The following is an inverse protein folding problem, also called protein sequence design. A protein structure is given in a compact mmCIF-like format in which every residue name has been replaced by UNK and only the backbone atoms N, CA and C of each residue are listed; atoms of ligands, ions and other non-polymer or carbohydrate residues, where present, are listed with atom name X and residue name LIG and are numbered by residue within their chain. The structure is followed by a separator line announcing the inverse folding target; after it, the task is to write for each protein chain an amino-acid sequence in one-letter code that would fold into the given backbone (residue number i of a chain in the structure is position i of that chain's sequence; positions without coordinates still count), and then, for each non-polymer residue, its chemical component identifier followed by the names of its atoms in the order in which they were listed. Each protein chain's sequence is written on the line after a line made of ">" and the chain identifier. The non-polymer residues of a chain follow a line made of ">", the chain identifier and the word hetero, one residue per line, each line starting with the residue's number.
data_IF_577077693656
#
_entry.id   IF_577077693656
#
_cell.length_a   1.000
_cell.length_b   1.000
_cell.length_c   1.000
_cell.angle_alpha   90.00
_cell.angle_beta   90.00
_cell.angle_gamma   90.00
#
_symmetry.space_group_name_H-M   'P 1'
#
loop_
_entity.id
_entity.type
_entity.pdbx_description
1 polymer ?
#
# COMPACT_ATOMS: atom_id res chain seq x y z
N UNK A 1 -29.33 -20.89 -3.55
CA UNK A 1 -29.46 -19.14 -3.99
C UNK A 1 -28.10 -18.48 -3.36
N UNK A 2 -27.66 -17.85 -4.65
CA UNK A 2 -26.54 -17.27 -5.00
C UNK A 2 -26.46 -15.59 -4.79
N UNK A 3 -26.65 -15.07 -3.51
CA UNK A 3 -26.86 -13.42 -2.95
C UNK A 3 -25.98 -13.00 -3.61
N UNK A 4 -26.57 -12.24 -4.62
CA UNK A 4 -26.05 -11.55 -5.85
C UNK A 4 -24.96 -10.55 -4.79
N UNK A 5 -23.57 -10.58 -4.52
CA UNK A 5 -22.80 -9.75 -4.25
C UNK A 5 -22.53 -8.77 -4.47
N UNK A 6 -23.46 -7.18 -4.26
CA UNK A 6 -23.14 -5.87 -5.08
C UNK A 6 -21.87 -5.58 -4.86
N UNK A 7 -20.93 -5.41 -5.87
CA UNK A 7 -19.50 -5.14 -6.33
C UNK A 7 -19.10 -3.74 -5.95
N UNK A 8 -18.76 -3.45 -4.57
CA UNK A 8 -18.86 -2.19 -5.22
C UNK A 8 -17.77 -1.36 -5.96
N UNK A 9 -17.70 -0.25 -6.34
CA UNK A 9 -16.91 0.29 -6.76
C UNK A 9 -15.50 0.80 -6.32
N UNK A 10 -14.16 0.36 -6.59
CA UNK A 10 -12.92 0.31 -6.04
C UNK A 10 -12.61 1.82 -5.94
N UNK A 11 -12.17 2.02 -4.77
CA UNK A 11 -11.41 3.53 -3.97
C UNK A 11 -10.56 3.71 -4.66
N UNK A 12 -10.37 4.57 -5.20
CA UNK A 12 -8.84 5.05 -5.65
C UNK A 12 -7.94 5.72 -5.69
N UNK A 13 -7.30 5.73 -4.55
CA UNK A 13 -6.27 6.66 -3.98
C UNK A 13 -5.29 7.03 -5.13
N UNK A 14 -3.89 8.02 -4.27
CA UNK A 14 -3.09 8.84 -4.59
C UNK A 14 -1.84 9.08 -3.54
N UNK A 15 -0.96 7.57 -3.39
CA UNK A 15 0.11 7.66 -2.82
C UNK A 15 0.83 9.52 -2.67
N UNK A 16 1.16 9.92 -1.43
CA UNK A 16 2.06 11.21 -1.15
C UNK A 16 3.49 10.32 -1.50
N UNK A 17 4.65 11.38 -1.12
CA UNK A 17 5.70 11.06 -1.11
C UNK A 17 6.69 11.91 -0.02
N UNK A 18 7.19 11.11 0.99
CA UNK A 18 7.14 11.79 2.03
C UNK A 18 8.75 12.67 2.17
N UNK A 19 9.51 12.55 1.01
CA UNK A 19 10.17 13.25 0.98
C UNK A 19 9.90 15.19 0.36
N UNK A 20 9.07 15.09 0.13
CA UNK A 20 7.72 16.45 -0.55
C UNK A 20 7.11 16.91 1.07
N UNK A 21 6.52 17.94 0.82
CA UNK A 21 5.23 18.31 1.69
C UNK A 21 4.20 17.91 1.53
N UNK A 22 3.67 17.17 2.56
CA UNK A 22 2.14 16.60 2.09
C UNK A 22 1.07 17.86 1.53
N UNK A 23 1.14 19.00 2.56
CA UNK A 23 0.05 19.78 2.00
C UNK A 23 -0.29 20.09 0.14
N UNK A 24 1.10 20.47 -0.09
CA UNK A 24 0.81 20.38 -1.64
C UNK A 24 0.45 19.75 -2.31
N UNK A 25 1.08 18.36 -1.89
CA UNK A 25 0.54 16.45 -2.65
C UNK A 25 -1.03 15.84 -2.66
N UNK A 26 -1.44 16.34 -1.54
CA UNK A 26 -2.46 16.36 -1.03
C UNK A 26 -3.65 17.32 -1.89
N UNK A 27 -3.06 18.51 -2.15
CA UNK A 27 -3.82 19.77 -2.69
C UNK A 27 -3.81 19.07 -4.07
N UNK A 28 -3.07 18.58 -4.58
CA UNK A 28 -2.81 18.01 -6.30
C UNK A 28 -3.72 16.68 -6.39
N UNK A 29 -3.45 15.83 -5.36
CA UNK A 29 -4.66 14.48 -5.23
C UNK A 29 -6.09 14.70 -5.49
N UNK A 30 -5.99 16.28 -4.70
CA UNK A 30 -8.00 16.28 -4.74
C UNK A 30 -8.16 17.22 -5.69
N UNK A 31 -7.29 18.25 -6.27
CA UNK A 31 -7.46 18.57 -7.55
C UNK A 31 -7.57 17.97 -9.12
N UNK A 32 -6.50 16.89 -8.82
CA UNK A 32 -6.77 15.44 -9.88
C UNK A 32 -8.41 14.54 -9.61
N UNK A 33 -8.71 14.75 -8.67
CA UNK A 33 -10.07 14.04 -8.55
C UNK A 33 -10.25 12.70 -7.77
N UNK A 34 -8.98 12.40 -6.78
CA UNK A 34 -8.32 10.84 -6.14
C UNK A 34 -9.39 11.02 -5.39
N UNK A 35 -10.17 9.75 -4.56
CA UNK A 35 -11.13 9.73 -3.72
C UNK A 35 -10.50 9.82 -2.63
N UNK A 36 -9.63 9.23 -2.41
CA UNK A 36 -8.33 9.51 -0.99
C UNK A 36 -7.07 9.69 -1.13
N UNK A 37 -6.74 10.26 -0.09
CA UNK A 37 -5.32 10.21 -0.10
C UNK A 37 -4.42 8.95 0.98
N UNK A 38 -3.27 8.27 0.42
CA UNK A 38 -2.03 7.75 1.15
C UNK A 38 -1.11 8.74 1.83
N UNK A 39 -0.98 8.45 3.17
CA UNK A 39 0.69 9.10 3.74
C UNK A 39 1.73 8.05 3.39
N UNK A 40 2.35 8.52 2.63
CA UNK A 40 3.75 7.78 2.97
C UNK A 40 4.43 8.53 4.14
N UNK A 41 4.89 7.52 4.49
CA UNK A 41 5.41 7.60 5.88
C UNK A 41 7.17 7.27 6.12
N UNK A 42 7.68 7.12 5.02
CA UNK A 42 9.02 5.81 4.43
C UNK A 42 10.05 6.52 5.22
N UNK A 43 10.06 7.95 4.58
CA UNK A 43 10.84 9.28 5.40
C UNK A 43 10.82 9.93 6.14
N UNK A 44 9.67 9.62 6.96
CA UNK A 44 8.98 10.70 7.89
C UNK A 44 9.54 11.35 8.53
N UNK A 45 9.86 12.88 8.87
CA UNK A 45 11.12 13.29 9.95
C UNK A 45 10.19 13.89 11.40
N UNK A 46 9.07 13.64 11.15
CA UNK A 46 8.13 14.20 11.80
C UNK A 46 7.34 13.26 13.21
N UNK A 47 7.74 13.25 14.53
CA UNK A 47 7.04 12.77 15.68
C UNK A 47 5.32 12.43 15.31
N UNK A 48 4.68 11.54 16.12
CA UNK A 48 3.62 11.23 16.25
C UNK A 48 2.28 12.60 16.24
N UNK A 49 3.06 13.53 17.18
CA UNK A 49 2.03 14.51 17.65
C UNK A 49 2.05 15.53 16.66
N UNK A 50 2.96 15.87 15.95
CA UNK A 50 2.91 16.64 14.69
C UNK A 50 2.52 16.31 13.22
N UNK A 51 2.77 14.98 13.22
CA UNK A 51 2.07 14.03 12.03
C UNK A 51 0.30 14.05 12.27
N UNK A 52 0.14 13.92 13.57
CA UNK A 52 -1.37 14.44 13.88
C UNK A 52 -1.86 16.14 13.32
N UNK A 53 -1.61 16.89 14.08
CA UNK A 53 -1.29 18.33 13.84
C UNK A 53 -1.49 18.16 12.42
N UNK A 54 -0.39 17.97 11.27
CA UNK A 54 -0.51 18.24 10.24
C UNK A 54 -1.89 17.62 9.36
N UNK A 55 -1.91 16.12 9.85
CA UNK A 55 -2.88 15.28 8.97
C UNK A 55 -3.93 15.88 9.06
N UNK A 56 -4.53 16.63 10.25
CA UNK A 56 -5.80 17.13 11.15
C UNK A 56 -6.51 18.21 9.58
N UNK A 57 -5.10 18.86 9.03
CA UNK A 57 -5.20 19.85 8.24
C UNK A 57 -5.55 19.44 7.01
N UNK A 58 -5.11 18.34 6.44
CA UNK A 58 -4.99 17.80 5.30
C UNK A 58 -6.09 16.56 5.16
N UNK A 59 -7.24 15.97 6.38
CA UNK A 59 -7.96 15.08 5.83
C UNK A 59 -9.29 15.98 5.80
N UNK A 60 -9.19 17.48 6.48
CA UNK A 60 -10.16 18.33 5.72
C UNK A 60 -10.57 18.56 3.97
N UNK A 61 -9.22 18.22 3.81
CA UNK A 61 -8.83 18.26 2.00
C UNK A 61 -9.72 17.45 1.65
N UNK A 62 -9.28 16.27 1.68
CA UNK A 62 -9.18 14.81 1.60
C UNK A 62 -9.42 13.45 1.98
N UNK A 63 -10.11 12.45 2.11
CA UNK A 63 -9.69 11.67 3.28
C UNK A 63 -8.55 10.76 3.31
N UNK A 64 -7.91 11.01 4.43
CA UNK A 64 -6.68 10.09 4.34
C UNK A 64 -6.77 8.51 4.69
N UNK A 65 -7.50 7.31 3.96
CA UNK A 65 -7.31 6.56 4.04
C UNK A 65 -6.39 5.37 4.72
N UNK A 66 -5.42 5.86 3.47
CA UNK A 66 -4.12 4.56 3.92
C UNK A 66 -3.23 5.21 4.37
N UNK A 67 -2.43 4.38 5.04
CA UNK A 67 -0.76 5.36 5.51
C UNK A 67 0.05 4.25 5.26
N UNK A 68 1.22 4.42 4.76
CA UNK A 68 2.62 3.47 4.36
C UNK A 68 3.66 3.52 5.37
N UNK A 69 3.63 2.66 6.34
CA UNK A 69 4.65 2.75 7.57
C UNK A 69 6.09 2.93 6.96
N UNK A 70 7.11 3.77 7.96
CA UNK A 70 8.82 3.65 7.69
C UNK A 70 8.89 2.18 7.55
N UNK A 71 9.77 1.87 7.21
CA UNK A 71 11.15 0.70 7.20
C UNK A 71 11.13 0.87 8.97
N UNK A 72 11.23 -1.13 9.11
CA UNK A 72 11.19 -1.19 10.51
C UNK A 72 12.68 -1.92 10.29
N UNK A 73 13.51 -2.02 11.53
CA UNK A 73 14.48 -2.99 12.48
C UNK A 73 14.03 -3.78 13.05
N UNK A 74 12.83 -3.79 13.98
CA UNK A 74 11.55 -4.92 14.34
C UNK A 74 12.43 -4.69 15.77
N UNK A 75 12.23 -3.52 16.16
CA UNK A 75 12.64 -3.12 17.62
C UNK A 75 11.64 -2.76 17.86
N UNK A 76 11.84 -2.74 19.75
CA UNK A 76 11.04 -2.21 20.61
C UNK A 76 10.36 -0.94 20.55
N UNK A 77 11.19 0.21 20.08
CA UNK A 77 11.43 1.42 19.24
C UNK A 77 10.80 1.39 18.09
N UNK A 78 10.85 0.78 17.25
CA UNK A 78 10.03 1.17 16.52
C UNK A 78 8.51 0.68 15.82
N UNK A 79 8.17 -0.45 16.97
CA UNK A 79 7.13 -1.01 17.31
C UNK A 79 5.82 0.14 17.96
N UNK A 80 6.90 1.11 18.91
CA UNK A 80 6.37 2.35 19.86
C UNK A 80 5.55 3.12 18.85
N UNK A 81 7.03 3.61 17.65
CA UNK A 81 6.75 4.44 16.74
C UNK A 81 5.35 4.17 15.88
N UNK A 82 5.45 2.66 15.42
CA UNK A 82 4.23 2.32 14.52
C UNK A 82 2.80 2.63 15.12
N UNK A 83 3.22 2.20 16.37
CA UNK A 83 1.87 3.02 17.09
C UNK A 83 1.15 4.10 17.63
N UNK A 84 2.62 4.64 17.45
CA UNK A 84 2.00 6.11 17.73
C UNK A 84 1.70 7.06 16.07
N UNK A 85 2.28 6.11 15.45
CA UNK A 85 1.39 6.85 13.99
C UNK A 85 -0.15 6.39 13.56
N UNK A 86 -0.33 5.05 14.11
CA UNK A 86 -1.79 4.57 14.25
C UNK A 86 -2.36 5.39 14.95
N UNK A 87 -1.81 5.92 16.21
CA UNK A 87 -2.89 6.78 17.32
C UNK A 87 -2.94 8.00 16.77
N UNK A 88 -1.97 8.49 15.72
CA UNK A 88 -2.15 10.04 14.87
C UNK A 88 -2.82 9.82 13.95
N UNK A 89 -3.11 9.31 13.35
CA UNK A 89 -3.98 9.39 11.74
C UNK A 89 -5.35 8.06 11.96
N UNK A 90 -5.32 7.05 13.20
CA UNK A 90 -7.02 6.91 13.26
C UNK A 90 -8.08 7.10 13.71
N UNK A 91 -7.97 8.31 14.12
CA UNK A 91 -8.88 8.83 14.89
C UNK A 91 -9.23 10.20 13.63
N UNK A 92 -8.82 10.33 12.51
CA UNK A 92 -9.00 11.52 11.67
C UNK A 92 -9.24 9.99 10.24
N UNK A 93 -9.47 8.49 10.41
CA UNK A 93 -10.37 8.05 9.60
C UNK A 93 -9.44 7.21 8.74
N UNK A 94 -8.09 7.07 9.09
CA UNK A 94 -7.12 6.25 8.44
C UNK A 94 -7.70 4.98 8.90
N UNK A 95 -7.42 4.00 8.15
CA UNK A 95 -8.01 2.96 8.51
C UNK A 95 -7.54 1.30 8.11
N UNK A 96 -6.04 1.77 7.14
CA UNK A 96 -5.20 0.75 6.50
C UNK A 96 -3.84 1.07 6.44
N UNK A 97 -2.63 0.53 7.39
CA UNK A 97 -1.47 0.63 7.38
C UNK A 97 -0.64 -0.17 6.81
N UNK A 98 -0.38 -0.05 5.57
CA UNK A 98 0.71 -1.03 5.07
C UNK A 98 2.24 -0.65 5.21
N UNK A 99 2.47 -1.84 4.94
CA UNK A 99 3.99 -2.11 6.00
C UNK A 99 4.80 -3.44 4.80
N UNK A 100 5.78 -2.97 5.10
CA UNK A 100 6.98 -3.89 4.49
C UNK A 100 7.72 -5.22 5.69
N UNK A 101 7.59 -6.50 5.08
CA UNK A 101 7.54 -7.40 6.02
C UNK A 101 9.58 -7.29 5.88
N UNK A 102 10.13 -7.89 4.75
CA UNK A 102 11.17 -8.25 5.06
C UNK A 102 11.67 -6.98 3.81
N UNK A 103 11.81 -6.48 4.60
CA UNK A 103 12.86 -5.51 3.91
C UNK A 103 14.39 -5.63 3.89
N UNK A 104 15.28 -6.87 3.01
CA UNK A 104 16.11 -7.35 3.17
C UNK A 104 17.45 -6.41 3.00
N UNK A 105 17.08 -5.55 2.75
CA UNK A 105 18.17 -4.30 2.98
C UNK A 105 18.20 -3.68 4.13
N UNK A 106 17.12 -3.26 5.04
CA UNK A 106 17.08 -2.47 6.16
C UNK A 106 17.57 -3.53 6.89
N UNK A 107 17.16 -5.01 7.31
CA UNK A 107 17.46 -5.85 8.29
C UNK A 107 17.52 -7.66 8.46
N UNK A 108 18.89 -7.65 7.18
CA UNK A 108 19.13 -9.19 6.17
C UNK A 108 19.38 -9.85 7.85
N UNK A 109 19.77 -9.05 8.85
CA UNK A 109 20.00 -10.22 10.28
C UNK A 109 19.13 -10.32 11.10
N UNK A 110 17.38 -10.25 10.85
CA UNK A 110 16.78 -10.62 12.17
C UNK A 110 15.94 -11.92 11.36
N UNK A 111 16.14 -12.92 12.41
CA UNK A 111 15.09 -14.18 11.58
C UNK A 111 13.98 -14.14 11.20
N UNK A 112 13.24 -14.31 10.15
CA UNK A 112 12.20 -14.13 9.54
C UNK A 112 10.99 -14.96 10.75
N UNK A 113 11.26 -15.69 11.64
CA UNK A 113 10.70 -16.10 13.39
C UNK A 113 10.30 -14.84 13.86
N UNK A 114 11.19 -14.50 14.35
CA UNK A 114 11.41 -13.22 15.27
C UNK A 114 10.48 -11.84 14.29
N UNK A 115 11.02 -11.51 13.02
CA UNK A 115 9.80 -10.47 12.55
C UNK A 115 8.23 -11.15 12.51
N UNK A 116 8.09 -12.75 12.75
CA UNK A 116 6.80 -12.36 12.38
C UNK A 116 6.50 -12.14 13.67
N UNK A 117 6.71 -12.54 14.85
CA UNK A 117 6.26 -12.62 16.06
C UNK A 117 6.82 -11.14 16.58
N UNK A 118 7.35 -10.28 15.73
CA UNK A 118 7.13 -8.55 16.44
C UNK A 118 5.88 -8.11 15.40
N UNK A 119 5.82 -8.42 14.26
CA UNK A 119 4.22 -8.44 13.89
C UNK A 119 3.27 -8.84 14.16
N UNK A 120 3.20 -10.05 14.79
CA UNK A 120 1.81 -10.10 15.43
C UNK A 120 1.67 -9.41 16.98
N UNK A 121 2.52 -8.86 17.24
CA UNK A 121 2.69 -7.92 18.34
C UNK A 121 2.00 -6.39 18.01
N UNK A 122 2.31 -6.04 16.37
CA UNK A 122 2.00 -5.12 16.21
C UNK A 122 0.03 -5.16 16.20
N UNK A 123 0.10 -6.17 14.91
CA UNK A 123 -1.05 -6.11 14.32
C UNK A 123 -2.48 -6.43 15.97
N UNK A 124 -1.62 -6.82 16.77
CA UNK A 124 -2.34 -6.74 17.84
C UNK A 124 -2.92 -5.43 18.17
N UNK A 125 -2.10 -4.79 18.59
CA UNK A 125 -1.98 -3.26 18.95
C UNK A 125 -2.65 -2.24 17.98
N UNK A 126 -2.78 -3.01 16.46
CA UNK A 126 -3.53 -2.39 15.35
C UNK A 126 -4.68 -3.15 15.77
N UNK A 127 -5.37 -4.15 15.77
CA UNK A 127 -6.47 -4.47 16.11
C UNK A 127 -7.64 -3.67 17.16
N UNK A 128 -6.52 -3.48 18.42
CA UNK A 128 -7.12 -3.13 19.37
C UNK A 128 -7.52 -1.43 19.05
N UNK A 129 -6.83 -1.10 18.12
CA UNK A 129 -7.28 0.48 17.77
C UNK A 129 -8.38 0.37 16.34
N UNK A 130 -8.89 -0.63 16.08
CA UNK A 130 -9.98 -0.92 15.28
C UNK A 130 -9.46 -0.62 13.81
N UNK A 131 -8.16 -0.89 13.26
CA UNK A 131 -7.74 -0.45 12.31
C UNK A 131 -6.88 -1.58 11.54
N UNK A 132 -6.74 -1.95 10.31
CA UNK A 132 -6.09 -3.24 9.17
C UNK A 132 -4.96 -3.07 9.24
N UNK A 133 -3.72 -3.80 9.55
CA UNK A 133 -2.53 -3.81 9.17
C UNK A 133 -2.35 -4.69 7.95
N UNK A 134 -1.84 -4.10 6.86
CA UNK A 134 -1.73 -4.92 4.89
C UNK A 134 -0.37 -4.94 5.22
N UNK A 135 0.26 -6.11 4.99
CA UNK A 135 1.64 -6.78 4.54
C UNK A 135 1.84 -6.32 2.95
N UNK A 136 3.21 -5.79 2.24
CA UNK A 136 3.15 -5.35 1.06
C UNK A 136 4.27 -6.76 0.49
N UNK A 137 4.05 -7.24 -1.03
CA UNK A 137 5.49 -7.91 -1.44
C UNK A 137 5.91 -7.22 -1.84
N UNK A 138 7.43 -6.78 -1.92
CA UNK A 138 8.58 -6.53 -2.48
C UNK A 138 9.27 -7.44 -3.07
N UNK A 139 10.13 -8.06 -2.38
CA UNK A 139 10.68 -8.74 -3.02
C UNK A 139 10.68 -10.36 -2.43
N UNK A 140 9.77 -10.34 -2.01
CA UNK A 140 8.63 -11.82 -1.25
C UNK A 140 8.71 -12.89 -2.09
N UNK A 141 8.37 -13.84 -2.22
CA UNK A 141 7.48 -15.05 -2.91
C UNK A 141 6.08 -14.81 -2.20
N UNK A 142 4.99 -15.26 -2.99
CA UNK A 142 4.09 -15.38 -2.82
C UNK A 142 3.52 -16.19 -1.36
N UNK A 143 4.57 -17.84 -1.73
CA UNK A 143 4.34 -18.28 -0.70
C UNK A 143 4.81 -18.18 1.17
N UNK A 144 5.91 -17.19 0.93
CA UNK A 144 6.89 -16.38 2.28
C UNK A 144 5.55 -15.81 2.76
N UNK A 145 5.26 -14.59 2.00
CA UNK A 145 3.56 -13.80 2.26
C UNK A 145 2.47 -14.90 3.40
N UNK A 146 1.90 -15.80 2.01
CA UNK A 146 1.36 -17.18 2.89
C UNK A 146 1.47 -17.49 3.92
N UNK A 147 2.82 -18.33 4.15
CA UNK A 147 3.33 -18.44 5.96
C UNK A 147 2.85 -17.37 6.95
N UNK A 148 3.47 -15.96 6.52
CA UNK A 148 3.21 -15.10 7.45
C UNK A 148 1.66 -14.79 7.50
N UNK A 149 0.79 -14.75 7.02
CA UNK A 149 -0.75 -14.82 6.71
C UNK A 149 -1.47 -15.49 7.63
N UNK A 150 -0.61 -16.61 7.39
CA UNK A 150 -1.41 -17.64 8.09
C UNK A 150 -0.82 -17.66 9.80
N UNK A 151 0.08 -17.56 10.23
CA UNK A 151 0.68 -17.12 11.01
C UNK A 151 -0.05 -16.27 11.84
N UNK A 152 -0.20 -15.01 11.42
CA UNK A 152 -1.24 -13.37 11.82
C UNK A 152 -2.44 -13.81 11.23
N UNK A 153 -3.68 -14.33 11.55
CA UNK A 153 -4.74 -14.00 11.39
C UNK A 153 -5.49 -12.75 10.82
N UNK A 154 -5.53 -11.53 11.77
CA UNK A 154 -5.60 -11.09 11.96
C UNK A 154 -4.75 -9.77 10.55
N UNK A 155 -3.32 -10.25 10.07
CA UNK A 155 -3.09 -9.58 9.01
C UNK A 155 -3.89 -9.98 7.52
N UNK A 156 -3.74 -8.58 6.92
CA UNK A 156 -3.78 -8.68 5.54
C UNK A 156 -3.34 -8.16 4.68
N UNK A 157 -3.01 -8.41 3.03
CA UNK A 157 -2.00 -8.38 2.39
C UNK A 157 -2.34 -7.00 1.53
N UNK A 158 -1.22 -6.19 0.94
CA UNK A 158 -1.02 -5.18 -0.02
C UNK A 158 -0.54 -6.06 -1.21
N UNK A 159 -1.23 -6.01 -2.08
CA UNK A 159 -0.13 -6.58 -3.73
C UNK A 159 -0.20 -5.54 -4.30
N UNK A 160 0.87 -5.15 -4.46
CA UNK A 160 1.86 -4.12 -5.22
C UNK A 160 2.09 -4.62 -6.58
N UNK A 161 1.27 -4.35 -7.63
CA UNK A 161 1.38 -4.52 -9.14
C UNK A 161 2.59 -4.09 -9.98
N UNK A 162 3.51 -3.02 -9.29
CA UNK A 162 4.65 -2.73 -10.06
C UNK A 162 5.75 -3.99 -9.05
N UNK A 163 5.92 -3.64 -7.84
CA UNK A 163 6.75 -4.72 -7.45
C UNK A 163 6.58 -6.37 -7.63
N UNK A 164 5.37 -6.79 -7.86
CA UNK A 164 5.03 -7.91 -8.21
C UNK A 164 6.07 -8.53 -9.62
N UNK A 165 6.82 -7.48 -10.59
CA UNK A 165 6.75 -7.03 -11.75
C UNK A 165 8.91 -7.44 -11.85
N UNK A 166 8.85 -6.96 -10.47
CA UNK A 166 10.46 -6.95 -10.31
C UNK A 166 11.00 -8.47 -10.40
N UNK A 167 12.11 -8.14 -10.46
CA UNK A 167 13.48 -9.59 -10.91
C UNK A 167 13.07 -10.31 -11.71
N UNK A 168 12.28 -10.26 -12.91
CA UNK A 168 12.30 -10.59 -13.77
C UNK A 168 10.97 -12.11 -13.59
N UNK A 169 10.13 -11.51 -12.60
CA UNK A 169 8.72 -12.36 -12.63
C UNK A 169 7.75 -12.24 -13.49
N UNK A 170 7.68 -13.62 -13.98
CA UNK A 170 6.80 -13.59 -15.46
C UNK A 170 5.02 -13.23 -15.25
N UNK A 171 4.66 -13.94 -14.06
CA UNK A 171 3.53 -14.30 -14.15
C UNK A 171 2.80 -12.87 -13.17
N UNK A 172 3.69 -12.02 -12.88
CA UNK A 172 3.26 -11.15 -12.21
C UNK A 172 2.36 -10.37 -10.92
N UNK A 173 1.68 -9.77 -10.93
CA UNK A 173 0.62 -9.97 -9.49
C UNK A 173 -0.20 -10.90 -9.59
N UNK A 174 -0.43 -11.43 -10.76
CA UNK A 174 -1.28 -12.57 -10.91
C UNK A 174 -0.99 -14.08 -9.73
N UNK A 175 0.34 -14.44 -9.49
CA UNK A 175 1.19 -15.22 -8.34
C UNK A 175 0.61 -14.67 -7.02
N UNK A 176 0.41 -13.78 -6.91
CA UNK A 176 -0.03 -12.87 -5.88
C UNK A 176 -1.62 -13.11 -5.34
N UNK A 177 -2.49 -12.47 -6.47
CA UNK A 177 -3.69 -13.24 -6.37
C UNK A 177 -4.27 -14.16 -6.38
N UNK A 178 -3.78 -15.52 -6.63
CA UNK A 178 -3.72 -16.85 -6.89
C UNK A 178 -3.81 -17.39 -5.12
N UNK A 179 -2.80 -17.18 -4.64
CA UNK A 179 -2.36 -17.29 -3.31
C UNK A 179 -2.61 -16.66 -2.22
N UNK A 180 -2.94 -15.01 -2.19
CA UNK A 180 -3.33 -14.52 -1.28
C UNK A 180 -4.45 -13.52 -1.52
N UNK A 181 -5.49 -13.60 -2.29
CA UNK A 181 -6.66 -13.03 -2.91
C UNK A 181 -7.99 -13.27 -1.72
N UNK A 182 -8.10 -14.39 -0.78
CA UNK A 182 -8.56 -14.44 0.57
C UNK A 182 -8.04 -13.11 1.37
N UNK A 183 -6.94 -12.81 1.43
CA UNK A 183 -6.55 -12.18 2.10
C UNK A 183 -6.12 -10.37 1.89
N UNK A 184 -6.95 -10.09 0.83
CA UNK A 184 -6.42 -9.02 0.10
C UNK A 184 -7.31 -7.66 0.55
N UNK A 185 -6.67 -6.72 0.59
CA UNK A 185 -7.47 -5.65 1.70
C UNK A 185 -6.55 -4.35 0.50
N UNK A 186 -6.22 -4.20 0.25
CA UNK A 186 -5.39 -3.12 -0.41
C UNK A 186 -4.38 -3.30 -1.77
N UNK A 187 -4.23 -2.83 -2.85
CA UNK A 187 -3.63 -2.80 -3.76
C UNK A 187 -2.50 -1.29 -4.57
N UNK A 188 -1.74 -1.46 -4.34
CA UNK A 188 -0.97 -0.48 -4.79
C UNK A 188 -0.62 -1.13 -6.63
N UNK A 189 -0.06 0.47 -7.08
CA UNK A 189 -0.09 0.33 -8.93
C UNK A 189 0.25 1.72 -8.80
N UNK A 190 1.84 0.93 -10.09
CA UNK A 190 2.59 1.80 -10.37
C UNK A 190 3.41 0.75 -11.68
N UNK A 191 3.65 1.51 -12.58
CA UNK A 191 4.61 1.09 -13.90
C UNK A 191 6.10 1.10 -13.12
N UNK A 192 7.20 0.34 -14.38
CA UNK A 192 8.21 -0.21 -14.26
C UNK A 192 8.91 -0.80 -15.28
N UNK A 193 10.20 -1.06 -15.54
CA UNK A 193 10.85 -1.55 -16.46
C UNK A 193 11.43 -2.81 -15.87
N UNK A 194 10.86 -3.73 -14.52
CA UNK A 194 11.08 -4.32 -14.47
C UNK A 194 12.52 -5.08 -13.72
N UNK A 195 13.31 -4.02 -13.70
CA UNK A 195 14.75 -4.45 -13.09
C UNK A 195 15.29 -5.20 -11.82
N UNK A 196 16.13 -5.57 -11.15
CA UNK A 196 16.45 -5.94 -10.05
C UNK A 196 16.64 -4.73 -9.33
N UNK A 197 16.15 -4.86 -7.82
CA UNK A 197 16.26 -3.88 -6.84
C UNK A 197 15.61 -2.59 -6.84
N UNK A 198 16.05 -1.82 -5.96
CA UNK A 198 15.49 -0.45 -6.19
C UNK A 198 15.94 0.05 -7.37
N UNK A 199 17.10 0.08 -8.07
CA UNK A 199 16.89 0.48 -9.43
C UNK A 199 15.79 0.23 -10.11
N UNK A 200 15.29 -0.27 -10.10
CA UNK A 200 14.02 -1.51 -11.23
C UNK A 200 12.43 -0.80 -10.47
N UNK A 201 12.70 -0.03 -9.08
CA UNK A 201 11.40 0.43 -8.70
C UNK A 201 11.39 1.36 -8.97
N UNK A 202 10.91 1.99 -9.90
CA UNK A 202 10.67 3.38 -10.68
C UNK A 202 9.32 4.04 -10.18
N UNK A 203 8.21 3.29 -9.85
CA UNK A 203 6.92 4.15 -9.57
C UNK A 203 6.59 5.01 -10.99
N UNK A 204 6.72 4.26 -12.43
CA UNK A 204 6.37 5.18 -12.88
C UNK A 204 4.82 5.58 -13.40
N UNK A 205 4.36 6.48 -14.28
CA UNK A 205 3.04 6.40 -14.77
C UNK A 205 2.76 5.48 -15.93
N UNK A 206 1.63 4.89 -15.93
CA UNK A 206 1.62 3.64 -16.61
C UNK A 206 1.68 4.26 -17.82
N UNK A 207 2.13 3.10 -18.65
CA UNK A 207 2.27 2.85 -20.49
C UNK A 207 3.97 3.72 -19.73
N UNK A 208 4.77 4.17 -19.21
CA UNK A 208 6.27 4.88 -19.40
C UNK A 208 7.35 3.68 -18.82
N UNK A 209 6.76 2.58 -18.20
CA UNK A 209 7.62 1.48 -17.69
C UNK A 209 7.28 0.08 -18.88
N UNK A 210 6.66 -1.42 -18.81
CA UNK A 210 6.65 -2.35 -19.17
C UNK A 210 5.44 -2.73 -19.09
N UNK A 211 4.78 -2.89 -17.79
CA UNK A 211 3.97 -3.68 -17.17
C UNK A 211 2.79 -3.21 -17.71
N UNK A 212 1.86 -4.74 -18.11
CA UNK A 212 0.61 -4.74 -18.81
C UNK A 212 -0.52 -4.30 -17.50
N UNK A 213 -0.34 -3.01 -16.80
CA UNK A 213 -1.11 -2.31 -15.71
C UNK A 213 -2.48 -2.83 -15.93
N UNK A 214 -3.29 -2.48 -17.48
CA UNK A 214 -4.14 -3.06 -17.44
C UNK A 214 -4.36 -4.65 -17.36
N UNK A 215 -4.26 -5.58 -17.60
CA UNK A 215 -4.24 -6.67 -17.50
C UNK A 215 -4.36 -7.44 -16.17
N UNK A 216 -3.43 -6.72 -15.05
CA UNK A 216 -2.80 -6.93 -13.80
C UNK A 216 -4.04 -6.18 -13.45
N UNK A 217 -4.93 -5.16 -13.39
CA UNK A 217 -6.15 -4.44 -12.89
C UNK A 217 -7.77 -5.02 -13.09
N UNK A 218 -7.24 -5.88 -14.48
CA UNK A 218 -8.83 -6.16 -15.15
C UNK A 218 -8.85 -7.64 -13.92
N UNK A 219 -7.13 -8.42 -13.71
CA UNK A 219 -7.72 -9.94 -13.05
C UNK A 219 -7.64 -9.17 -11.56
N UNK A 220 -7.40 -8.39 -11.31
CA UNK A 220 -8.00 -8.08 -9.80
C UNK A 220 -9.33 -8.13 -9.56
N UNK A 221 -10.32 -7.12 -10.91
CA UNK A 221 -11.28 -6.76 -10.64
C UNK A 221 -12.48 -8.48 -11.11
N UNK A 222 -11.78 -9.24 -11.62
CA UNK A 222 -11.96 -10.67 -12.04
C UNK A 222 -12.26 -11.73 -11.51
N UNK A 223 -11.18 -11.11 -9.94
CA UNK A 223 -11.11 -11.99 -8.87
C UNK A 223 -12.47 -11.25 -7.49
N UNK A 224 -12.61 -10.38 -8.20
CA UNK A 224 -13.95 -9.78 -7.26
C UNK A 224 -13.45 -8.91 -6.16
N UNK A 225 -12.47 -8.14 -6.44
CA UNK A 225 -12.06 -7.12 -5.72
C UNK A 225 -12.39 -5.47 -5.81
N UNK A 226 -13.10 -5.45 -4.77
CA UNK A 226 -13.75 -4.23 -4.68
C UNK A 226 -13.02 -2.81 -3.63
N UNK A 227 -11.85 -3.54 -3.09
CA UNK A 227 -11.39 -2.39 -1.95
C UNK A 227 -10.72 -1.34 -2.26
N UNK A 228 -9.66 -1.22 -1.66
CA UNK A 228 -8.80 0.27 -2.64
C UNK A 228 -7.80 0.00 -3.21
N UNK A 229 -7.33 1.02 -3.90
CA UNK A 229 -6.66 0.90 -5.00
C UNK A 229 -5.79 2.35 -4.86
N UNK A 230 -4.03 2.16 -4.09
CA UNK A 230 -3.77 3.37 -4.11
C UNK A 230 -2.67 3.35 -5.68
N UNK A 231 -2.35 4.37 -5.88
CA UNK A 231 -1.58 4.87 -7.32
C UNK A 231 -0.22 5.66 -6.83
N UNK A 232 0.49 4.66 -6.66
CA UNK A 232 2.03 4.97 -6.05
C UNK A 232 3.12 5.66 -7.20
N UNK A 233 2.51 6.67 -7.70
CA UNK A 233 3.32 7.28 -8.93
C UNK A 233 3.71 8.59 -7.98
N UNK A 234 5.20 8.52 -8.10
CA UNK A 234 6.35 9.41 -7.40
C UNK A 234 7.00 10.00 -8.58
N UNK A 235 7.29 9.62 -10.02
CA UNK A 235 7.93 10.02 -11.11
C UNK A 235 6.71 11.06 -11.86
N UNK A 236 6.93 11.51 -12.83
CA UNK A 236 5.70 12.09 -13.70
C UNK A 236 5.56 13.54 -13.25
N UNK A 237 4.38 14.07 -14.14
CA UNK A 237 3.57 15.85 -13.77
C UNK A 237 2.09 15.12 -13.09
N UNK A 238 1.46 16.08 -12.69
CA UNK A 238 0.30 15.79 -12.31
C UNK A 238 -0.59 15.33 -12.99
N UNK A 239 -0.41 15.81 -14.49
CA UNK A 239 -1.36 15.40 -16.05
C UNK A 239 -0.92 13.64 -16.09
N UNK A 240 0.20 13.11 -15.71
CA UNK A 240 0.17 12.06 -15.69
C UNK A 240 -0.61 11.28 -15.10
N UNK A 241 -0.77 11.78 -13.78
CA UNK A 241 -1.36 11.13 -12.35
C UNK A 241 -2.56 11.41 -12.82
N UNK A 242 -3.04 12.24 -13.49
CA UNK A 242 -4.38 12.06 -13.81
C UNK A 242 -5.15 11.29 -15.44
N UNK A 243 -4.02 11.20 -16.00
CA UNK A 243 -4.00 10.11 -16.93
C UNK A 243 -4.15 8.64 -16.15
N UNK A 244 -3.45 8.35 -15.54
CA UNK A 244 -3.76 7.19 -14.22
C UNK A 244 -4.67 6.89 -14.07
N UNK A 245 -5.11 7.78 -13.48
CA UNK A 245 -6.78 7.80 -12.21
C UNK A 245 -7.87 7.81 -13.37
N UNK A 246 -7.65 8.38 -14.21
CA UNK A 246 -9.09 7.88 -15.96
C UNK A 246 -8.04 6.21 -16.06
N UNK A 247 -7.52 5.72 -16.59
CA UNK A 247 -7.11 4.93 -17.00
C UNK A 247 -7.57 3.85 -16.00
N UNK A 248 -7.32 4.17 -14.40
CA UNK A 248 -7.72 2.98 -13.43
C UNK A 248 -9.63 2.99 -12.96
N UNK A 249 -9.80 4.19 -13.36
CA UNK A 249 -11.53 4.05 -13.11
C UNK A 249 -12.06 3.42 -14.67
N UNK A 250 -11.25 3.62 -15.67
CA UNK A 250 -11.91 3.06 -16.55
C UNK A 250 -12.04 1.10 -16.85
N UNK A 251 -10.64 0.94 -16.38
CA UNK A 251 -9.99 -1.13 -15.90
C UNK A 251 -11.08 -1.62 -14.44
N UNK A 252 -11.44 -0.47 -13.77
CA UNK A 252 -12.23 -0.97 -12.29
C UNK A 252 -13.61 -1.00 -12.62
N UNK A 253 -14.26 -0.34 -13.57
CA UNK A 253 -15.50 -0.79 -13.42
C UNK A 253 -16.56 -1.94 -14.04
N UNK A 254 -17.25 -2.53 -12.91
CA UNK A 254 -17.93 -3.64 -13.75
C UNK A 254 -18.06 -4.09 -14.71
#
# INVERSE_FOLDING_TARGET
>A
MTVARFVRAVRIGGSTYSKEPFPKQVAELRESGFDYAELDLTWITLDSARLREEATELAKRLPLETAHLPPSRFTHEDLANWVGFIDALAPLGTRVFNAHFLEARASPRVAPEAKTSWFADFVRAATDRDVTVTLENVDEPPDLLRRTLDAIPALRTCVDVGHAHLDGRADGARAYLDLLGDRLELVHVHDNHGGQGEPGDEHLPFGQGTIDVERDVRALRAAGYDGRATLEIFKGTPDDKRGCLRKMRRWCRP
#
